data_IF_799428407976
#
_entry.id   IF_799428407976
#
_cell.length_a   1.000
_cell.length_b   1.000
_cell.length_c   1.000
_cell.angle_alpha   90.00
_cell.angle_beta   90.00
_cell.angle_gamma   90.00
#
_symmetry.space_group_name_H-M   'P 1'
#
loop_
_entity.id
_entity.type
_entity.pdbx_description
1 polymer ?
#
# COMPACT_ATOMS: atom_id res chain seq x y z
N UNK A 1 -26.86 2.82 -4.52
CA UNK A 1 -27.67 2.86 -3.44
C UNK A 1 -26.63 4.58 -3.98
N UNK A 2 -26.83 5.55 -3.78
CA UNK A 2 -26.57 7.02 -3.77
C UNK A 2 -25.29 7.06 -2.29
N UNK A 3 -24.31 6.53 -1.87
CA UNK A 3 -23.15 6.72 -1.09
C UNK A 3 -22.86 8.06 -1.00
N UNK A 4 -23.05 8.94 0.20
CA UNK A 4 -22.93 9.95 0.29
C UNK A 4 -21.74 9.98 0.80
N UNK A 5 -20.12 10.31 0.02
CA UNK A 5 -19.07 10.18 0.64
C UNK A 5 -18.89 11.51 1.42
N UNK A 6 -19.28 12.05 1.25
CA UNK A 6 -19.18 13.33 2.29
C UNK A 6 -19.11 12.59 3.79
N UNK A 7 -20.04 11.55 3.93
CA UNK A 7 -20.29 10.98 5.30
C UNK A 7 -18.99 10.36 5.77
N UNK A 8 -17.91 9.97 4.89
CA UNK A 8 -16.96 9.36 5.35
C UNK A 8 -15.70 10.22 5.64
N UNK A 9 -15.82 11.61 5.30
CA UNK A 9 -15.27 12.90 6.07
C UNK A 9 -16.07 13.36 7.37
N UNK A 10 -15.56 12.48 8.04
CA UNK A 10 -15.70 12.89 9.68
C UNK A 10 -14.98 14.35 10.10
N UNK A 11 -15.28 14.88 11.07
CA UNK A 11 -14.66 16.16 11.00
C UNK A 11 -13.09 16.47 11.89
N UNK A 12 -12.94 15.21 12.25
CA UNK A 12 -11.39 14.95 12.19
C UNK A 12 -10.14 14.78 10.93
N UNK A 13 -11.19 13.64 9.82
CA UNK A 13 -10.23 14.19 8.61
C UNK A 13 -10.43 15.31 8.09
N UNK A 14 -11.62 16.24 8.34
CA UNK A 14 -11.58 17.42 8.06
C UNK A 14 -10.73 18.73 8.64
N UNK A 15 -10.61 18.66 9.99
CA UNK A 15 -9.65 19.20 10.27
C UNK A 15 -8.22 19.19 10.06
N UNK A 16 -7.92 18.25 9.57
CA UNK A 16 -6.47 17.81 9.30
C UNK A 16 -6.49 17.86 8.13
N UNK A 17 -7.75 17.89 7.15
CA UNK A 17 -7.45 18.61 5.22
C UNK A 17 -7.12 20.00 5.63
N UNK A 18 -8.42 20.76 6.54
CA UNK A 18 -7.95 22.22 6.46
C UNK A 18 -6.55 22.57 7.16
N UNK A 19 -5.87 21.72 7.98
CA UNK A 19 -4.29 22.16 8.66
C UNK A 19 -3.67 21.81 7.17
N UNK A 20 -3.78 20.05 6.72
CA UNK A 20 -2.88 19.95 5.58
C UNK A 20 -2.79 21.34 4.30
N UNK A 21 -3.92 21.99 3.93
CA UNK A 21 -4.39 23.07 3.00
C UNK A 21 -3.33 24.49 3.89
N UNK A 22 -3.22 24.93 4.79
CA UNK A 22 -2.37 25.78 5.23
C UNK A 22 -1.06 25.69 5.31
N UNK A 23 -1.03 24.47 5.63
CA UNK A 23 0.75 23.73 4.96
C UNK A 23 1.15 23.75 4.02
N UNK A 24 0.32 23.79 3.01
CA UNK A 24 0.85 23.79 1.78
C UNK A 24 0.47 24.93 1.01
N UNK A 25 0.10 26.63 1.95
CA UNK A 25 -0.09 27.45 1.48
C UNK A 25 -1.28 28.06 0.93
N UNK A 26 -2.08 27.12 1.10
CA UNK A 26 -3.56 27.38 0.49
C UNK A 26 -5.00 28.12 1.70
N UNK A 27 -5.31 29.14 1.40
CA UNK A 27 -5.98 29.87 2.33
C UNK A 27 -7.61 30.35 1.70
N UNK A 28 -8.69 29.97 2.37
CA UNK A 28 -10.03 30.03 2.34
C UNK A 28 -10.26 28.71 1.44
N UNK A 29 -9.67 27.30 2.01
CA UNK A 29 -9.82 25.75 1.06
C UNK A 29 -11.23 25.84 1.36
N UNK A 30 -12.14 25.28 0.08
CA UNK A 30 -13.02 24.51 -0.71
C UNK A 30 -12.67 23.13 -0.59
N UNK A 31 -13.16 22.51 0.05
CA UNK A 31 -12.81 20.90 0.20
C UNK A 31 -14.03 20.05 -0.78
N UNK A 32 -13.74 19.44 -2.03
CA UNK A 32 -14.66 18.52 -2.83
C UNK A 32 -14.57 17.43 -3.01
N UNK A 33 -15.02 16.51 -2.92
CA UNK A 33 -15.10 15.15 -2.53
C UNK A 33 -15.82 14.09 -3.57
N UNK A 34 -14.80 13.34 -4.13
CA UNK A 34 -15.57 12.04 -5.07
C UNK A 34 -15.02 10.51 -4.91
N UNK A 35 -15.85 9.88 -5.33
CA UNK A 35 -15.17 8.78 -5.29
C UNK A 35 -13.78 8.11 -6.00
N UNK A 36 -12.87 7.91 -4.82
CA UNK A 36 -11.41 7.63 -5.82
C UNK A 36 -11.24 6.36 -6.28
N UNK A 37 -11.74 5.34 -6.18
CA UNK A 37 -11.84 4.37 -7.15
C UNK A 37 -13.15 3.79 -7.97
N UNK A 38 -13.08 2.85 -8.80
CA UNK A 38 -14.25 2.00 -9.32
C UNK A 38 -14.94 1.27 -7.99
N UNK A 39 -15.95 1.16 -7.92
CA UNK A 39 -16.68 0.43 -7.28
C UNK A 39 -15.45 -1.20 -7.52
N UNK A 40 -15.36 -1.62 -6.04
CA UNK A 40 -14.92 -3.16 -6.41
C UNK A 40 -12.99 -3.14 -6.23
N UNK A 41 -12.95 -1.79 -6.99
CA UNK A 41 -10.49 -2.07 -7.23
C UNK A 41 -10.39 -1.70 -6.08
N UNK A 42 -11.23 -1.49 -4.67
CA UNK A 42 -9.99 -1.15 -3.49
C UNK A 42 -10.96 -2.24 -2.61
N UNK A 43 -10.27 -3.72 -2.13
CA UNK A 43 -10.84 -4.44 -1.60
C UNK A 43 -10.33 -4.41 -0.17
N UNK A 44 -10.26 -3.65 0.92
CA UNK A 44 -9.98 -3.54 2.41
C UNK A 44 -9.67 -2.23 2.19
N UNK A 45 -10.91 -1.04 2.69
CA UNK A 45 -10.84 0.06 2.10
C UNK A 45 -11.90 0.83 1.54
N UNK A 46 -12.21 2.44 1.88
CA UNK A 46 -12.74 3.14 0.66
C UNK A 46 -11.98 4.08 0.23
N UNK A 47 -12.37 4.39 -0.65
CA UNK A 47 -11.09 5.57 -1.45
C UNK A 47 -11.85 6.75 -1.42
N UNK A 48 -11.90 7.93 -0.59
CA UNK A 48 -12.32 8.97 -1.49
C UNK A 48 -11.10 9.42 -2.26
N UNK A 49 -11.70 10.40 -3.06
CA UNK A 49 -10.68 11.44 -3.66
C UNK A 49 -11.14 13.07 -3.56
N UNK A 50 -10.23 13.54 -3.03
CA UNK A 50 -10.74 15.06 -2.74
C UNK A 50 -9.62 15.66 -3.12
N UNK A 51 -10.51 16.98 -3.54
CA UNK A 51 -10.06 18.12 -4.37
C UNK A 51 -10.35 19.45 -3.39
N UNK A 52 -8.80 20.16 -2.72
CA UNK A 52 -8.61 21.34 -1.81
C UNK A 52 -8.37 22.36 -2.89
N UNK A 53 -8.89 23.42 -2.95
CA UNK A 53 -8.96 24.25 -3.98
C UNK A 53 -9.25 25.58 -2.90
N UNK A 54 -8.46 26.78 -3.16
CA UNK A 54 -8.28 28.21 -2.54
C UNK A 54 -7.24 29.14 -3.07
N UNK A 55 -7.12 30.28 -2.39
CA UNK A 55 -5.87 31.24 -2.73
C UNK A 55 -4.52 30.90 -2.01
N UNK A 56 -3.64 31.40 -2.86
CA UNK A 56 -1.96 30.65 -2.73
C UNK A 56 -1.23 32.18 -2.19
N UNK A 57 -1.80 32.98 -1.22
CA UNK A 57 -1.29 34.23 -0.89
C UNK A 57 -1.10 35.36 -2.08
N UNK A 58 -1.10 35.47 -3.43
CA UNK A 58 -0.61 36.48 -4.60
C UNK A 58 -2.44 36.93 -5.11
N UNK A 59 -2.04 37.94 -4.95
CA UNK A 59 -2.99 38.66 -6.35
C UNK A 59 -3.66 37.66 -7.28
N UNK A 60 -4.98 37.32 -7.10
CA UNK A 60 -5.56 36.24 -8.19
C UNK A 60 -5.04 35.17 -8.18
N UNK A 61 -3.83 34.17 -6.97
CA UNK A 61 -3.32 33.03 -7.15
C UNK A 61 -4.04 32.17 -6.71
N UNK A 62 -3.83 31.00 -7.59
CA UNK A 62 -4.93 29.91 -7.05
C UNK A 62 -4.33 29.08 -6.58
N UNK A 63 -4.37 28.05 -5.84
CA UNK A 63 -3.51 26.69 -5.53
C UNK A 63 -4.57 25.52 -5.25
N UNK A 64 -4.20 24.26 -5.85
CA UNK A 64 -4.73 23.21 -5.78
C UNK A 64 -4.32 22.49 -5.03
N UNK A 65 -4.59 21.37 -4.50
CA UNK A 65 -4.46 19.90 -4.04
C UNK A 65 -5.09 19.25 -4.09
N UNK A 66 -4.35 17.73 -4.81
CA UNK A 66 -5.43 16.35 -5.02
C UNK A 66 -5.11 15.25 -4.28
N UNK A 67 -5.80 15.05 -3.13
CA UNK A 67 -5.69 13.79 -2.06
C UNK A 67 -6.47 12.69 -2.74
N UNK A 68 -5.72 11.84 -1.72
CA UNK A 68 -6.16 10.71 -1.79
C UNK A 68 -6.69 10.48 -0.14
N UNK A 69 -7.90 9.84 0.37
CA UNK A 69 -8.16 9.59 1.59
C UNK A 69 -8.91 8.05 1.48
N UNK A 70 -7.80 7.13 2.04
CA UNK A 70 -8.02 6.24 2.37
C UNK A 70 -8.43 5.60 3.83
N UNK A 71 -9.86 5.45 4.17
CA UNK A 71 -10.68 4.66 5.25
C UNK A 71 -10.94 2.99 5.18
N UNK A 72 -10.24 3.11 6.38
CA UNK A 72 -11.08 1.57 7.03
C UNK A 72 -12.85 1.48 6.68
N UNK A 73 -13.15 0.53 6.19
CA UNK A 73 -14.59 0.35 6.05
C UNK A 73 -15.41 0.18 7.92
N UNK A 74 -16.08 1.43 8.19
CA UNK A 74 -16.09 1.56 9.56
C UNK A 74 -17.03 0.51 10.41
N UNK A 75 -18.28 -0.54 9.31
CA UNK A 75 -19.18 -1.34 9.35
C UNK A 75 -18.96 -2.69 8.36
N UNK A 76 -19.58 -4.05 8.79
CA UNK A 76 -19.84 -4.96 7.55
C UNK A 76 -18.76 -6.06 7.87
N UNK A 77 -19.22 -7.19 7.30
CA UNK A 77 -18.47 -7.91 6.98
C UNK A 77 -17.04 -7.82 7.55
N UNK A 78 -16.24 -7.03 6.21
CA UNK A 78 -14.93 -6.61 6.50
C UNK A 78 -14.26 -6.43 7.98
N UNK A 79 -15.00 -5.20 8.43
CA UNK A 79 -14.92 -5.14 9.97
C UNK A 79 -15.06 -6.44 10.71
N UNK A 80 -15.68 -7.25 10.84
CA UNK A 80 -16.15 -8.37 11.77
C UNK A 80 -15.34 -9.33 11.67
N UNK A 81 -14.67 -9.93 10.15
CA UNK A 81 -14.00 -11.13 9.92
C UNK A 81 -12.71 -10.59 9.92
N UNK A 82 -12.17 -8.98 9.55
CA UNK A 82 -10.56 -8.80 9.77
C UNK A 82 -10.02 -8.37 10.41
N UNK A 83 -9.01 -8.43 10.91
CA UNK A 83 -8.59 -7.35 11.84
C UNK A 83 -8.26 -5.93 10.85
N UNK A 84 -9.23 -5.15 10.76
CA UNK A 84 -9.41 -3.75 9.80
C UNK A 84 -8.05 -3.20 10.83
N UNK A 85 -8.17 -2.79 11.31
CA UNK A 85 -7.54 -2.07 12.88
C UNK A 85 -5.86 -2.27 12.49
N UNK A 86 -5.27 -3.20 12.69
CA UNK A 86 -4.19 -3.80 12.77
C UNK A 86 -3.53 -4.16 11.36
N UNK A 87 -4.50 -3.98 10.24
CA UNK A 87 -3.93 -3.90 8.93
C UNK A 87 -3.69 -2.60 9.03
N UNK A 88 -4.37 -1.54 9.05
CA UNK A 88 -4.04 -0.30 8.92
C UNK A 88 -3.34 0.40 9.44
N UNK A 89 -3.32 -0.13 10.94
CA UNK A 89 -1.67 0.12 11.82
C UNK A 89 -0.51 -0.20 11.15
N UNK A 90 -0.51 -1.33 10.11
CA UNK A 90 0.58 -1.79 9.39
C UNK A 90 0.97 -1.29 8.53
N UNK A 91 -0.06 -0.61 7.78
CA UNK A 91 0.04 0.20 6.51
C UNK A 91 0.43 1.62 6.56
N UNK A 92 0.00 2.48 8.02
CA UNK A 92 0.47 3.40 8.65
C UNK A 92 2.00 3.62 8.87
N UNK A 93 2.17 2.23 9.93
CA UNK A 93 3.38 1.90 10.32
C UNK A 93 4.74 2.14 8.76
N UNK A 94 4.57 1.19 7.88
CA UNK A 94 5.25 1.54 6.76
C UNK A 94 5.60 2.83 6.19
N UNK A 95 4.19 3.50 6.03
CA UNK A 95 4.36 5.46 5.90
C UNK A 95 5.33 6.13 6.66
N UNK A 96 4.95 6.14 7.97
CA UNK A 96 5.18 7.22 9.19
C UNK A 96 7.26 6.19 9.67
N UNK A 97 7.56 5.08 9.43
CA UNK A 97 8.66 4.90 9.89
C UNK A 97 9.30 3.73 9.02
N UNK A 98 8.83 2.59 8.41
CA UNK A 98 10.18 2.50 7.45
C UNK A 98 10.11 3.00 6.42
N UNK A 99 9.20 3.57 5.53
CA UNK A 99 9.76 4.32 4.10
C UNK A 99 10.89 5.48 4.72
N UNK A 100 10.58 5.91 5.73
CA UNK A 100 11.51 6.92 6.11
C UNK A 100 13.21 6.50 6.33
N UNK A 101 13.36 5.15 7.26
CA UNK A 101 14.38 4.27 7.41
C UNK A 101 15.04 4.00 5.79
N UNK A 102 13.93 3.31 5.12
CA UNK A 102 14.37 3.26 3.70
C UNK A 102 14.84 4.88 3.05
N UNK A 103 14.72 5.65 2.96
CA UNK A 103 14.93 6.89 2.73
C UNK A 103 16.58 7.27 3.67
N UNK A 104 16.23 7.48 5.00
CA UNK A 104 17.87 7.44 5.20
C UNK A 104 18.92 6.30 5.24
N UNK A 105 18.85 5.16 5.11
CA UNK A 105 19.76 4.14 4.94
C UNK A 105 20.17 4.86 3.35
N UNK A 106 19.28 5.24 2.11
CA UNK A 106 19.90 5.69 1.24
C UNK A 106 20.63 6.76 1.06
N UNK A 107 20.58 7.66 1.75
CA UNK A 107 20.83 9.17 2.04
C UNK A 107 22.44 9.07 2.69
N UNK A 108 22.47 7.93 4.20
CA UNK A 108 23.57 7.38 5.10
C UNK A 108 24.72 6.70 3.91
N UNK A 109 24.08 5.67 2.59
CA UNK A 109 25.11 4.82 1.99
C UNK A 109 25.14 6.20 0.47
N UNK A 110 24.88 7.13 0.46
CA UNK A 110 25.02 8.18 -1.15
C UNK A 110 24.81 7.66 -2.13
N UNK A 111 23.55 6.64 -1.87
CA UNK A 111 23.15 6.33 -3.32
C UNK A 111 22.89 7.38 -4.35
N UNK A 112 22.87 7.49 -5.39
CA UNK A 112 22.48 8.42 -6.54
C UNK A 112 21.18 8.55 -6.69
N UNK A 113 20.84 6.91 -7.22
CA UNK A 113 19.44 6.77 -7.64
C UNK A 113 18.67 6.39 -6.43
N UNK A 114 18.18 7.36 -5.85
CA UNK A 114 17.61 7.20 -4.73
C UNK A 114 15.80 6.65 -5.08
N UNK A 115 15.34 5.14 -4.27
CA UNK A 115 14.27 4.11 -4.20
C UNK A 115 13.46 4.81 -3.71
N UNK A 116 12.18 5.58 -3.94
CA UNK A 116 10.75 6.22 -2.94
C UNK A 116 10.08 6.48 -4.21
N UNK A 117 9.50 4.83 -4.36
CA UNK A 117 7.87 4.62 -5.35
C UNK A 117 6.97 4.78 -4.42
N UNK A 118 7.08 5.09 -3.37
CA UNK A 118 5.67 5.25 -2.80
C UNK A 118 4.77 6.61 -2.54
N UNK A 119 3.74 7.15 -2.68
CA UNK A 119 3.02 7.77 -2.58
C UNK A 119 2.72 9.00 -0.84
N UNK A 120 3.09 9.93 -1.66
CA UNK A 120 3.52 10.80 -0.22
C UNK A 120 2.47 10.71 0.78
N UNK A 121 2.62 9.77 1.69
CA UNK A 121 1.48 10.06 3.00
C UNK A 121 1.59 11.38 3.75
N UNK A 122 0.48 12.21 3.88
CA UNK A 122 0.64 13.21 4.40
C UNK A 122 0.06 13.16 5.95
N UNK A 123 -1.01 12.43 6.21
CA UNK A 123 -1.26 11.97 7.79
C UNK A 123 -1.66 10.95 7.90
N UNK A 124 -1.37 10.08 9.06
CA UNK A 124 -2.01 8.86 9.22
C UNK A 124 -3.30 9.47 10.70
N UNK A 125 -3.91 8.47 10.78
CA UNK A 125 -5.27 8.90 11.68
C UNK A 125 -5.31 7.16 12.36
N UNK A 126 -4.67 6.71 13.24
CA UNK A 126 -4.91 5.56 13.86
C UNK A 126 -6.11 5.15 14.58
N UNK A 127 -7.35 5.82 14.80
CA UNK A 127 -8.46 5.86 15.90
C UNK A 127 -9.42 4.28 15.12
N UNK A 128 -9.17 3.86 16.08
CA UNK A 128 -9.90 2.62 15.94
C UNK A 128 -11.32 2.66 15.51
N UNK A 129 -11.96 1.91 14.22
CA UNK A 129 -13.30 2.32 13.40
C UNK A 129 -13.27 4.08 12.24
N UNK A 130 -12.04 4.35 12.31
CA UNK A 130 -12.42 5.84 11.68
C UNK A 130 -10.44 5.68 11.09
N UNK A 131 -9.69 4.72 11.00
CA UNK A 131 -8.42 4.49 10.35
C UNK A 131 -8.42 5.07 9.27
N UNK A 132 -7.34 6.08 8.89
CA UNK A 132 -7.70 6.95 7.88
C UNK A 132 -5.93 7.15 7.61
N UNK A 133 -5.86 7.37 6.30
CA UNK A 133 -3.92 7.95 5.19
C UNK A 133 -4.97 8.78 4.72
N UNK A 134 -4.33 10.30 4.36
CA UNK A 134 -4.20 10.64 3.77
C UNK A 134 -3.13 11.12 2.73
N UNK A 135 -3.16 11.36 2.03
CA UNK A 135 -2.57 10.77 0.80
C UNK A 135 -1.93 11.58 -0.36
N UNK A 136 -1.04 11.75 -1.50
CA UNK A 136 -1.15 12.76 -2.75
C UNK A 136 -1.78 11.87 -3.29
N UNK A 137 -2.49 12.50 -4.35
CA UNK A 137 -3.50 11.96 -5.56
C UNK A 137 -2.62 11.72 -6.42
N UNK A 138 -1.83 9.97 -6.92
CA UNK A 138 -0.80 9.99 -7.75
C UNK A 138 -1.58 10.11 -9.09
N UNK A 139 -3.02 9.97 -9.49
CA UNK A 139 -3.67 10.40 -10.89
C UNK A 139 -3.38 11.40 -11.13
N UNK A 140 -3.59 12.47 -10.14
CA UNK A 140 -3.43 14.02 -10.63
C UNK A 140 -1.94 14.18 -11.29
N UNK A 141 -0.98 13.42 -11.15
CA UNK A 141 0.45 13.58 -11.73
C UNK A 141 0.67 12.30 -12.70
N UNK A 142 -0.32 11.83 -13.62
CA UNK A 142 -0.13 11.26 -14.16
C UNK A 142 0.18 9.27 -14.13
N UNK A 143 -0.40 9.11 -12.91
CA UNK A 143 -0.53 7.84 -12.76
C UNK A 143 -1.34 7.02 -13.23
N UNK A 144 -1.57 5.68 -13.48
CA UNK A 144 -2.69 4.87 -13.72
C UNK A 144 -2.39 3.32 -12.81
N UNK A 145 -3.76 3.09 -12.71
CA UNK A 145 -4.02 1.66 -12.35
C UNK A 145 -4.18 0.65 -13.48
N UNK A 146 -3.57 -0.41 -13.32
CA UNK A 146 -4.04 -1.28 -14.63
C UNK A 146 -5.50 -1.93 -14.58
N UNK A 147 -6.10 -2.82 -15.34
CA UNK A 147 -7.08 -3.49 -15.04
C UNK A 147 -6.79 -4.57 -14.55
N UNK A 148 -6.97 -5.16 -13.05
CA UNK A 148 -6.44 -6.18 -12.29
C UNK A 148 -7.29 -7.34 -12.84
N UNK A 149 -8.40 -7.50 -13.69
CA UNK A 149 -8.80 -8.67 -14.84
C UNK A 149 -7.86 -8.81 -15.63
N UNK A 150 -7.29 -8.36 -15.73
CA UNK A 150 -6.08 -9.04 -17.36
C UNK A 150 -4.66 -8.89 -16.71
N UNK A 151 -4.16 -9.66 -17.44
CA UNK A 151 -2.75 -9.79 -17.03
C UNK A 151 -2.19 -8.91 -17.31
N UNK A 152 -1.22 -8.57 -16.39
CA UNK A 152 -0.03 -7.38 -16.65
C UNK A 152 0.51 -8.18 -17.97
N UNK A 153 1.41 -6.83 -19.10
CA UNK A 153 2.31 -6.96 -19.89
C UNK A 153 3.78 -7.18 -19.34
N UNK A 154 4.52 -7.37 -20.33
CA UNK A 154 6.20 -7.65 -19.95
C UNK A 154 6.81 -7.06 -19.10
N UNK A 155 6.30 -5.49 -19.35
CA UNK A 155 7.28 -4.53 -19.48
C UNK A 155 6.51 -3.66 -17.98
N UNK A 156 5.30 -4.14 -17.83
CA UNK A 156 4.72 -3.93 -16.23
C UNK A 156 4.78 -4.60 -15.47
N UNK A 157 5.09 -5.86 -15.40
CA UNK A 157 5.82 -7.24 -15.07
C UNK A 157 7.16 -7.00 -14.57
N UNK A 158 8.05 -6.51 -15.27
CA UNK A 158 9.65 -6.30 -15.15
C UNK A 158 9.80 -5.07 -14.59
N UNK A 159 8.86 -4.01 -14.25
CA UNK A 159 9.14 -2.92 -13.73
C UNK A 159 8.50 -3.22 -11.95
N UNK A 160 7.71 -4.27 -12.22
CA UNK A 160 7.41 -4.10 -10.53
C UNK A 160 8.34 -5.69 -9.94
N UNK A 161 8.70 -6.34 -10.82
CA UNK A 161 10.10 -7.15 -10.34
C UNK A 161 10.88 -6.54 -9.63
N UNK A 162 11.52 -5.84 -10.46
CA UNK A 162 12.53 -4.72 -10.48
C UNK A 162 12.28 -4.11 -9.51
N UNK A 163 11.31 -2.83 -9.09
CA UNK A 163 10.70 -2.33 -7.76
C UNK A 163 11.02 -3.17 -6.70
N UNK A 164 10.12 -4.33 -6.41
CA UNK A 164 10.53 -5.57 -5.23
C UNK A 164 12.04 -5.85 -4.85
N UNK A 165 12.98 -5.76 -6.08
CA UNK A 165 14.70 -5.94 -5.72
C UNK A 165 14.98 -4.97 -5.29
N UNK A 166 14.39 -3.29 -5.64
CA UNK A 166 14.80 -2.49 -4.99
C UNK A 166 14.34 -2.48 -3.42
N UNK A 167 13.36 -2.76 -3.24
CA UNK A 167 12.65 -2.71 -1.82
C UNK A 167 13.29 -3.69 -0.88
N UNK A 168 13.48 -4.75 -1.39
CA UNK A 168 14.62 -5.83 -0.51
C UNK A 168 15.70 -5.74 -0.56
N UNK A 169 16.42 -5.16 -1.03
CA UNK A 169 17.67 -4.26 -1.15
C UNK A 169 18.04 -3.84 -0.36
N UNK A 170 16.95 -2.85 0.21
CA UNK A 170 16.84 -1.78 0.75
C UNK A 170 16.74 -2.06 2.24
N UNK A 171 15.50 -3.47 2.32
CA UNK A 171 15.07 -4.14 3.74
C UNK A 171 16.50 -5.16 3.92
N UNK A 172 17.33 -5.47 3.05
CA UNK A 172 18.69 -6.20 3.71
C UNK A 172 20.08 -5.10 4.43
N UNK A 173 20.20 -4.31 3.04
CA UNK A 173 21.02 -3.09 3.80
C UNK A 173 20.36 -2.31 4.90
N UNK A 174 19.63 -2.13 5.14
CA UNK A 174 18.82 -1.68 7.17
C UNK A 174 19.56 -3.01 7.61
N UNK A 175 19.29 -4.25 7.56
CA UNK A 175 19.37 -5.40 8.74
C UNK A 175 21.02 -5.61 8.33
N UNK A 176 21.81 -5.39 7.28
CA UNK A 176 23.38 -5.71 7.14
C UNK A 176 23.97 -4.52 8.36
N UNK A 177 23.48 -3.06 8.04
CA UNK A 177 24.13 -1.84 9.01
C UNK A 177 23.56 -1.47 10.01
N UNK A 178 22.72 -1.82 10.28
CA UNK A 178 21.48 -1.72 11.43
C UNK A 178 20.96 -3.04 12.26
N UNK A 179 21.18 -4.25 12.59
CA UNK A 179 20.32 -5.31 12.29
C UNK A 179 19.67 -5.03 14.06
N UNK A 180 19.92 -4.77 15.41
CA UNK A 180 19.00 -4.23 16.21
C UNK A 180 17.69 -3.51 15.75
N UNK A 181 17.96 -2.18 14.52
CA UNK A 181 17.07 -1.88 14.38
C UNK A 181 15.84 -2.23 13.67
N UNK A 182 16.67 -3.40 12.47
CA UNK A 182 15.97 -3.86 11.84
C UNK A 182 14.81 -5.04 12.40
N UNK A 183 15.86 -5.48 13.62
CA UNK A 183 14.81 -6.45 14.61
C UNK A 183 13.32 -5.93 15.26
N UNK A 184 13.76 -4.70 15.01
CA UNK A 184 12.65 -3.58 16.30
C UNK A 184 11.67 -3.57 15.08
N UNK A 185 12.19 -3.27 13.71
CA UNK A 185 11.05 -3.13 12.62
C UNK A 185 10.14 -4.40 12.41
N UNK A 186 10.86 -5.30 12.02
CA UNK A 186 10.24 -6.28 11.66
C UNK A 186 9.05 -7.15 12.71
N UNK A 187 10.14 -7.24 14.23
CA UNK A 187 8.58 -7.38 15.12
C UNK A 187 7.38 -6.70 14.84
N UNK A 188 7.64 -5.12 14.63
CA UNK A 188 5.87 -4.82 14.23
C UNK A 188 5.26 -5.02 12.91
N UNK A 189 5.76 -5.62 12.38
CA UNK A 189 5.31 -6.38 11.35
C UNK A 189 4.90 -7.84 10.65
N UNK A 190 4.97 -8.66 11.96
CA UNK A 190 4.29 -9.85 12.17
C UNK A 190 3.54 -10.15 11.25
N UNK A 191 3.12 -10.98 10.71
CA UNK A 191 1.77 -11.77 9.69
C UNK A 191 0.74 -12.43 10.67
N UNK A 192 -0.03 -11.39 10.83
CA UNK A 192 -1.02 -11.68 11.57
C UNK A 192 -2.16 -12.27 11.05
N UNK A 193 -2.36 -11.97 9.58
CA UNK A 193 -3.43 -12.00 8.86
C UNK A 193 -3.98 -13.57 8.39
N UNK A 194 -3.39 -14.01 8.17
CA UNK A 194 -3.37 -15.97 7.72
C UNK A 194 -3.52 -16.22 9.33
N UNK A 195 -2.93 -16.15 10.14
CA UNK A 195 -3.45 -17.02 11.49
C UNK A 195 -5.02 -16.29 12.03
N UNK A 196 -5.73 -15.13 12.06
CA UNK A 196 -6.93 -14.71 12.13
C UNK A 196 -7.70 -14.87 11.25
N UNK A 197 -7.57 -15.33 9.79
CA UNK A 197 -8.71 -15.52 8.80
C UNK A 197 -8.72 -16.81 8.73
N UNK A 198 -9.95 -17.30 8.77
CA UNK A 198 -10.48 -18.86 8.89
C UNK A 198 -10.03 -18.79 6.51
N UNK A 199 -9.22 -19.41 6.43
CA UNK A 199 -9.21 -19.59 5.14
C UNK A 199 -9.80 -20.99 4.70
N UNK A 200 -10.84 -21.23 3.43
CA UNK A 200 -10.73 -22.59 3.27
C UNK A 200 -9.79 -23.55 2.74
N UNK A 201 -10.00 -25.04 2.62
CA UNK A 201 -9.19 -25.41 3.16
C UNK A 201 -8.51 -25.91 1.15
N UNK A 202 -8.94 -25.40 0.50
CA UNK A 202 -8.50 -25.01 -0.73
C UNK A 202 -8.05 -23.45 -1.42
N UNK A 203 -7.52 -22.80 -0.48
CA UNK A 203 -7.85 -21.64 -0.70
C UNK A 203 -6.33 -21.19 -1.39
N UNK A 204 -5.24 -22.07 -1.32
CA UNK A 204 -4.06 -21.55 -2.26
C UNK A 204 -4.56 -22.48 -3.54
N UNK A 205 -5.15 -23.61 -3.67
CA UNK A 205 -4.79 -24.40 -4.61
C UNK A 205 -5.59 -23.38 -5.61
N UNK A 206 -6.82 -23.02 -4.95
CA UNK A 206 -8.30 -21.77 -5.84
C UNK A 206 -6.88 -20.40 -6.46
N UNK A 207 -6.21 -19.88 -5.40
CA UNK A 207 -5.31 -19.00 -6.39
C UNK A 207 -3.93 -18.61 -6.88
N UNK A 208 -3.77 -20.26 -6.75
CA UNK A 208 -2.38 -20.18 -8.00
C UNK A 208 -2.68 -21.08 -8.86
N UNK A 209 -3.66 -22.18 -9.12
CA UNK A 209 -4.24 -22.56 -10.02
C UNK A 209 -4.38 -22.16 -11.34
N UNK A 210 -4.62 -20.91 -11.47
CA UNK A 210 -5.09 -20.22 -13.15
C UNK A 210 -3.29 -19.92 -13.52
N UNK A 211 -2.55 -19.80 -12.30
CA UNK A 211 -1.18 -19.38 -12.87
C UNK A 211 -0.95 -20.96 -13.47
N UNK A 212 -0.70 -22.02 -12.78
CA UNK A 212 -0.38 -23.17 -12.75
C UNK A 212 -0.63 -23.38 -14.37
N UNK A 213 -2.14 -22.99 -14.84
CA UNK A 213 -2.66 -23.47 -16.35
C UNK A 213 -2.40 -23.17 -17.28
N UNK A 214 -1.67 -21.38 -16.96
CA UNK A 214 -0.77 -20.90 -17.81
C UNK A 214 0.62 -21.50 -18.46
N UNK A 215 1.63 -21.98 -17.23
CA UNK A 215 2.95 -22.85 -17.67
C UNK A 215 2.45 -24.17 -18.28
N UNK A 216 3.55 -24.17 -19.01
CA UNK A 216 3.92 -25.67 -19.89
C UNK A 216 5.19 -26.49 -19.60
N UNK A 217 5.83 -27.67 -19.80
CA UNK A 217 6.45 -28.48 -20.08
C UNK A 217 7.32 -28.00 -18.35
N UNK A 218 8.40 -28.38 -18.01
CA UNK A 218 9.44 -28.75 -17.08
C UNK A 218 9.22 -27.06 -15.74
N UNK A 219 8.63 -25.70 -16.50
CA UNK A 219 8.10 -25.01 -15.84
C UNK A 219 7.00 -25.02 -14.87
N UNK A 220 5.98 -26.13 -15.28
CA UNK A 220 5.00 -25.99 -15.18
C UNK A 220 4.74 -27.32 -13.83
N UNK A 221 5.89 -28.41 -13.82
CA UNK A 221 6.40 -29.31 -13.14
C UNK A 221 6.53 -28.71 -12.36
N UNK A 222 7.42 -27.99 -11.77
CA UNK A 222 8.17 -27.36 -11.04
C UNK A 222 7.21 -26.28 -9.43
N UNK A 223 6.49 -25.89 -10.73
CA UNK A 223 5.17 -25.00 -10.19
C UNK A 223 3.99 -25.72 -9.44
N UNK A 224 4.23 -26.54 -9.68
CA UNK A 224 2.98 -27.64 -9.15
C UNK A 224 3.54 -28.33 -8.62
N UNK A 225 4.70 -28.04 -8.29
CA UNK A 225 5.48 -29.08 -6.77
C UNK A 225 5.89 -28.02 -6.12
N UNK A 226 5.68 -26.65 -6.32
CA UNK A 226 5.78 -25.78 -5.46
C UNK A 226 4.42 -25.65 -4.74
N UNK A 227 3.20 -25.41 -5.81
CA UNK A 227 2.47 -25.40 -5.29
C UNK A 227 1.96 -26.44 -4.42
N UNK A 228 1.78 -27.50 -4.59
CA UNK A 228 1.63 -28.79 -3.43
C UNK A 228 2.10 -28.59 -2.08
N UNK A 229 2.99 -27.66 -2.04
CA UNK A 229 3.72 -27.38 -0.87
C UNK A 229 3.60 -25.92 0.18
N UNK A 230 2.87 -25.08 -0.65
CA UNK A 230 2.48 -23.79 -0.56
C UNK A 230 2.14 -23.84 0.73
N UNK A 231 1.64 -24.28 1.25
CA UNK A 231 0.84 -23.92 2.28
C UNK A 231 1.86 -24.21 3.98
N UNK A 232 2.40 -25.49 3.85
CA UNK A 232 3.14 -26.30 4.36
C UNK A 232 4.19 -25.00 4.48
N UNK A 233 4.68 -24.90 3.48
CA UNK A 233 5.82 -23.52 3.36
C UNK A 233 5.08 -22.26 4.19
N UNK A 234 4.08 -21.77 4.49
CA UNK A 234 3.77 -20.63 4.62
C UNK A 234 3.66 -21.05 5.95
N UNK A 235 3.02 -22.54 6.49
CA UNK A 235 3.02 -22.17 7.80
C UNK A 235 4.07 -22.57 8.79
N UNK A 236 5.09 -22.80 7.87
CA UNK A 236 6.49 -23.10 8.39
C UNK A 236 7.12 -21.68 8.70
N UNK A 237 7.19 -20.44 7.73
CA UNK A 237 7.92 -19.41 7.42
C UNK A 237 7.23 -18.96 8.32
N UNK A 238 5.74 -18.60 8.34
CA UNK A 238 5.49 -17.57 9.37
C UNK A 238 4.53 -17.95 10.71
N UNK A 239 5.31 -19.42 11.29
CA UNK A 239 5.47 -19.88 12.57
C UNK A 239 6.74 -19.53 13.04
N UNK A 240 8.08 -18.65 12.47
CA UNK A 240 9.41 -18.63 12.46
C UNK A 240 9.35 -17.22 13.66
N UNK A 241 9.90 -17.36 14.63
CA UNK A 241 9.52 -16.28 15.66
C UNK A 241 11.27 -15.57 15.32
N UNK A 242 12.49 -16.09 14.50
CA UNK A 242 13.30 -15.50 14.38
C UNK A 242 13.39 -15.25 13.14
N UNK A 243 13.43 -13.95 12.13
CA UNK A 243 13.61 -14.03 10.74
C UNK A 243 14.61 -14.85 9.99
N UNK A 244 14.76 -16.26 9.29
CA UNK A 244 16.27 -16.08 8.35
C UNK A 244 16.83 -15.67 8.13
N UNK A 245 18.05 -15.76 7.44
CA UNK A 245 19.59 -15.36 7.01
C UNK A 245 19.08 -14.19 5.22
N UNK A 246 18.33 -14.46 4.89
CA UNK A 246 17.18 -13.69 3.95
C UNK A 246 16.18 -13.08 3.86
N UNK A 247 15.31 -13.28 5.06
CA UNK A 247 14.13 -12.02 5.74
C UNK A 247 14.67 -11.10 5.19
N UNK A 248 13.61 -9.98 4.48
CA UNK A 248 13.63 -9.06 4.69
C UNK A 248 11.53 -8.61 4.70
N UNK A 249 11.76 -6.96 5.02
CA UNK A 249 10.41 -6.59 5.47
C UNK A 249 10.12 -6.45 3.34
N UNK A 250 9.03 -6.87 3.16
CA UNK A 250 7.93 -7.51 2.68
C UNK A 250 6.99 -6.27 1.97
N UNK A 251 6.32 -6.15 0.63
CA UNK A 251 4.91 -5.55 0.81
C UNK A 251 3.79 -6.09 0.93
N UNK A 252 4.28 -7.41 0.94
CA UNK A 252 3.08 -8.90 1.33
C UNK A 252 1.92 -9.30 0.34
N UNK A 253 1.52 -8.02 -0.64
CA UNK A 253 0.22 -8.06 -1.49
C UNK A 253 0.89 -7.57 -2.78
N UNK A 254 1.30 -8.55 -3.74
CA UNK A 254 1.03 -8.62 -5.38
C UNK A 254 0.17 -8.19 -6.43
N UNK A 255 -1.18 -7.56 -5.61
CA UNK A 255 -2.31 -7.58 -6.27
C UNK A 255 -1.88 -6.65 -7.70
N UNK A 256 -2.14 -6.55 -8.72
CA UNK A 256 -2.32 -5.35 -9.96
C UNK A 256 -3.03 -4.06 -9.26
N UNK A 257 -3.95 -3.92 -8.67
CA UNK A 257 -4.51 -2.61 -7.76
C UNK A 257 -3.25 -2.01 -6.75
N UNK A 258 -2.53 -2.53 -6.23
CA UNK A 258 -2.14 -2.13 -5.50
C UNK A 258 -0.57 -1.44 -6.36
N UNK A 259 -0.53 -1.36 -7.34
CA UNK A 259 0.70 -1.04 -8.56
C UNK A 259 0.11 0.33 -8.93
N UNK A 260 1.11 1.47 -9.06
CA UNK A 260 0.29 2.64 -9.83
C UNK A 260 1.94 2.68 -11.13
N UNK A 261 1.56 2.59 -12.65
CA UNK A 261 2.35 2.76 -13.57
C UNK A 261 2.15 4.17 -13.51
N UNK A 262 3.31 4.39 -14.53
CA UNK A 262 3.42 6.10 -15.32
C UNK A 262 4.02 5.76 -16.50
N UNK A 263 3.84 6.40 -17.51
CA UNK A 263 4.32 5.89 -18.95
C UNK A 263 4.95 7.27 -19.03
N UNK A 264 6.26 6.85 -19.62
CA UNK A 264 7.22 7.42 -19.94
C UNK A 264 6.53 8.74 -20.84
N UNK A 265 6.75 10.42 -20.85
CA UNK A 265 6.31 11.53 -21.88
C UNK A 265 6.97 10.59 -23.19
N UNK A 266 6.78 10.85 -23.90
CA UNK A 266 6.87 10.49 -25.50
C UNK A 266 7.62 11.70 -25.95
#
# INVERSE_FOLDING_TARGET
MCENWENLIVDEIKSELVLLSEQKGITKPAISCTPGSAIGDNYLGEIVNVIIEGDDGKENGKNRLNIIVKCAPRAGAFRTKLPMHQLYLREMYAYDTIFREFLKIQNDCNVKDVFNPFAVCYKTIPTDGYETLIMKNMKSIGYYMENRFKPLDYDHVLLTIRSYGKLHALSFALREHEPEKFRKLANNLKEEFFSIVDLPENYYDQITKPASDLLEGPLKEKFDDYRSRLQSILEEELCEETPGRYAVIGHGDCWTNNFLFKREAS
#
